data_IF_365642181790
#
_entry.id   IF_365642181790
#
_cell.length_a   1.000
_cell.length_b   1.000
_cell.length_c   1.000
_cell.angle_alpha   90.00
_cell.angle_beta   90.00
_cell.angle_gamma   90.00
#
_symmetry.space_group_name_H-M   'P 1'
#
loop_
_entity.id
_entity.type
_entity.pdbx_description
1 polymer ?
#
# COMPACT_ATOMS: atom_id res chain seq x y z
N UNK A 1 -38.98 -6.05 5.33
CA UNK A 1 -38.89 -6.47 6.33
C UNK A 1 -39.78 -7.26 7.12
N UNK A 2 -39.57 -8.72 7.22
CA UNK A 2 -38.42 -8.83 8.45
C UNK A 2 -37.91 -10.26 7.68
N UNK A 3 -37.04 -10.87 7.70
CA UNK A 3 -36.46 -12.18 7.23
C UNK A 3 -34.89 -11.92 6.39
N UNK A 4 -34.24 -11.07 6.42
CA UNK A 4 -33.21 -10.70 6.08
C UNK A 4 -31.93 -11.10 6.81
N UNK A 5 -32.53 -10.60 8.14
CA UNK A 5 -31.37 -10.95 9.11
C UNK A 5 -31.05 -11.67 9.81
N UNK A 6 -31.32 -13.56 9.56
CA UNK A 6 -31.35 -14.09 10.47
C UNK A 6 -29.54 -14.75 9.81
N UNK A 7 -29.00 -14.73 8.81
CA UNK A 7 -27.67 -15.27 7.85
C UNK A 7 -26.50 -14.46 8.20
N UNK A 8 -26.71 -13.56 9.13
CA UNK A 8 -25.28 -12.00 9.33
C UNK A 8 -25.30 -11.59 10.77
N UNK A 9 -26.06 -12.32 11.70
CA UNK A 9 -26.73 -12.17 13.45
C UNK A 9 -26.38 -13.47 13.97
N UNK A 10 -25.14 -13.95 14.30
CA UNK A 10 -24.99 -15.10 15.68
C UNK A 10 -23.27 -15.63 15.70
N UNK A 11 -22.27 -14.42 14.78
CA UNK A 11 -20.76 -15.09 14.50
C UNK A 11 -20.08 -14.75 16.22
N UNK A 12 -20.56 -13.78 17.22
CA UNK A 12 -20.63 -13.57 18.82
C UNK A 12 -20.93 -14.63 19.11
N UNK A 13 -20.41 -15.32 19.87
CA UNK A 13 -20.00 -16.27 20.57
C UNK A 13 -21.00 -17.86 20.72
N UNK A 14 -21.01 -18.39 19.45
CA UNK A 14 -21.36 -20.08 20.19
C UNK A 14 -20.24 -20.96 19.62
N UNK A 15 -19.25 -21.70 19.92
CA UNK A 15 -18.42 -22.56 19.78
C UNK A 15 -19.33 -24.31 19.99
N UNK A 16 -20.54 -24.55 18.88
CA UNK A 16 -21.13 -25.87 18.58
C UNK A 16 -20.84 -26.12 17.09
N UNK A 17 -20.46 -26.51 16.74
CA UNK A 17 -20.51 -27.88 15.41
C UNK A 17 -20.91 -27.23 13.97
N UNK A 18 -20.56 -26.77 13.21
CA UNK A 18 -19.97 -26.91 11.91
C UNK A 18 -20.82 -27.88 11.13
N UNK A 19 -21.57 -28.64 11.70
CA UNK A 19 -22.31 -30.08 10.76
C UNK A 19 -23.50 -29.39 10.65
N UNK A 20 -24.18 -28.79 11.07
CA UNK A 20 -25.64 -28.26 11.14
C UNK A 20 -25.72 -27.35 10.32
N UNK A 21 -24.86 -26.60 9.82
CA UNK A 21 -25.01 -25.40 9.23
C UNK A 21 -25.35 -25.54 7.58
N UNK A 22 -24.39 -26.59 7.39
CA UNK A 22 -24.70 -26.66 5.84
C UNK A 22 -26.05 -27.10 5.10
N UNK A 23 -27.21 -27.23 6.17
CA UNK A 23 -28.31 -27.98 5.34
C UNK A 23 -30.00 -27.12 4.93
N UNK A 24 -29.13 -25.58 5.57
CA UNK A 24 -30.43 -24.79 5.61
C UNK A 24 -30.24 -23.70 4.39
N UNK A 25 -29.10 -23.39 3.43
CA UNK A 25 -28.54 -22.65 2.33
C UNK A 25 -28.50 -22.88 1.06
N UNK A 26 -29.61 -24.73 0.83
CA UNK A 26 -29.32 -25.77 0.06
C UNK A 26 -30.73 -25.01 -0.76
N UNK A 27 -31.20 -24.66 -0.15
CA UNK A 27 -33.37 -24.81 -1.00
C UNK A 27 -33.27 -23.52 -1.85
N UNK A 28 -32.63 -22.52 -1.74
CA UNK A 28 -33.14 -21.18 -2.56
C UNK A 28 -32.33 -20.72 -3.52
N UNK A 29 -31.15 -21.82 -4.35
CA UNK A 29 -30.55 -21.49 -5.58
C UNK A 29 -29.43 -19.98 -5.39
N UNK A 30 -29.18 -20.03 -4.10
CA UNK A 30 -28.25 -18.55 -3.91
C UNK A 30 -26.61 -19.16 -4.31
N UNK A 31 -26.13 -18.30 -5.21
CA UNK A 31 -25.32 -18.52 -5.45
C UNK A 31 -24.47 -18.36 -4.44
N UNK A 32 -23.42 -19.28 -4.14
CA UNK A 32 -22.20 -20.07 -3.25
C UNK A 32 -21.29 -18.98 -3.58
N UNK A 33 -21.04 -18.05 -3.04
CA UNK A 33 -19.60 -17.43 -3.05
C UNK A 33 -19.01 -18.16 -1.87
N UNK A 34 -17.99 -18.26 -2.68
CA UNK A 34 -16.73 -19.31 -1.42
C UNK A 34 -16.03 -18.48 -1.14
N UNK A 35 -16.15 -18.00 0.53
CA UNK A 35 -14.89 -17.76 1.29
C UNK A 35 -13.64 -18.16 1.10
N UNK A 36 -12.30 -17.39 0.95
CA UNK A 36 -10.82 -18.02 0.34
C UNK A 36 -10.79 -19.05 1.37
N UNK A 37 -10.09 -20.27 1.62
CA UNK A 37 -9.69 -20.65 2.23
C UNK A 37 -8.21 -20.29 2.90
N UNK A 38 -7.52 -20.79 4.06
CA UNK A 38 -6.62 -20.34 4.88
C UNK A 38 -5.09 -21.19 3.78
N UNK A 39 -5.52 -21.73 3.07
CA UNK A 39 -4.23 -22.20 1.75
C UNK A 39 -4.51 -20.99 0.99
N UNK A 40 -5.19 -20.69 0.21
CA UNK A 40 -5.55 -19.94 -0.56
C UNK A 40 -5.51 -18.28 -0.47
N UNK A 41 -5.62 -18.01 1.18
CA UNK A 41 -5.47 -16.71 1.71
C UNK A 41 -3.75 -16.91 1.99
N UNK A 42 -2.71 -18.27 2.22
CA UNK A 42 -1.38 -17.92 2.61
C UNK A 42 -0.53 -17.61 1.52
N UNK A 43 -1.16 -18.60 -0.05
CA UNK A 43 -1.18 -18.30 -1.32
C UNK A 43 -1.11 -16.75 -2.06
N UNK A 44 -1.95 -16.43 -1.84
CA UNK A 44 -2.46 -14.81 -1.66
C UNK A 44 -1.12 -13.77 -1.47
N UNK A 45 -1.15 -14.07 -0.02
CA UNK A 45 0.16 -13.20 0.63
C UNK A 45 1.62 -13.19 1.02
N UNK A 46 1.99 -14.47 0.23
CA UNK A 46 3.05 -14.92 -0.02
C UNK A 46 3.24 -14.33 -1.62
N UNK A 47 2.55 -14.53 -2.43
CA UNK A 47 3.09 -14.44 -3.87
C UNK A 47 2.80 -12.44 -3.63
N UNK A 48 2.04 -11.92 -2.96
CA UNK A 48 2.51 -10.41 -2.99
C UNK A 48 3.57 -9.80 -2.16
N UNK A 49 3.61 -10.32 -1.18
CA UNK A 49 4.88 -9.91 -0.52
C UNK A 49 5.89 -10.17 -1.11
N UNK A 50 6.67 -11.35 -1.39
CA UNK A 50 7.92 -11.89 -2.40
C UNK A 50 7.67 -10.68 -3.61
N UNK A 51 6.84 -10.68 -4.29
CA UNK A 51 6.84 -9.56 -5.00
C UNK A 51 7.34 -8.64 -4.91
N UNK A 52 6.69 -7.91 -3.62
CA UNK A 52 6.91 -6.42 -2.98
C UNK A 52 8.27 -6.51 -2.71
N UNK A 53 9.12 -7.77 -1.84
CA UNK A 53 10.18 -7.93 -1.92
C UNK A 53 11.50 -7.69 -2.97
N UNK A 54 10.91 -8.50 -4.06
CA UNK A 54 11.64 -8.24 -4.96
C UNK A 54 11.77 -7.32 -5.45
N UNK A 55 10.86 -6.61 -5.89
CA UNK A 55 10.78 -5.36 -6.51
C UNK A 55 11.25 -4.07 -5.36
N UNK A 56 11.23 -4.20 -4.10
CA UNK A 56 12.08 -2.95 -3.13
C UNK A 56 13.35 -3.69 -3.42
N UNK A 57 14.20 -4.80 -3.14
CA UNK A 57 15.22 -5.07 -3.70
C UNK A 57 15.95 -4.84 -5.06
N UNK A 58 15.32 -3.96 -6.11
CA UNK A 58 16.00 -4.06 -7.35
C UNK A 58 15.77 -4.81 -8.44
N UNK A 59 15.26 -6.16 -8.40
CA UNK A 59 15.31 -7.24 -9.23
C UNK A 59 14.66 -6.69 -10.42
N UNK A 60 14.02 -5.59 -10.43
CA UNK A 60 13.32 -5.00 -11.41
C UNK A 60 13.74 -3.82 -12.33
N UNK A 61 14.80 -3.83 -11.76
CA UNK A 61 15.40 -2.35 -12.01
C UNK A 61 15.01 -0.83 -11.12
N UNK A 62 14.35 -1.31 -10.24
CA UNK A 62 13.37 0.39 -9.08
C UNK A 62 13.92 -0.61 -8.09
N UNK A 63 14.68 0.15 -7.12
CA UNK A 63 14.52 0.52 -5.62
C UNK A 63 13.38 1.30 -5.10
N UNK A 64 13.07 0.29 -3.80
CA UNK A 64 12.03 0.82 -3.10
C UNK A 64 12.11 0.88 -1.32
N UNK A 65 12.45 2.37 -0.94
CA UNK A 65 12.89 2.94 0.36
C UNK A 65 11.96 2.45 1.62
N UNK A 66 10.89 2.35 1.13
CA UNK A 66 9.60 2.53 1.93
C UNK A 66 8.11 1.69 1.86
N UNK A 67 8.66 0.31 1.42
CA UNK A 67 8.08 -0.97 0.85
C UNK A 67 6.82 -1.84 2.11
N UNK A 68 6.01 -1.20 2.25
CA UNK A 68 5.63 -2.45 3.40
C UNK A 68 4.91 -3.58 3.28
N UNK A 69 5.45 -4.55 4.28
CA UNK A 69 4.46 -5.01 4.49
C UNK A 69 3.04 -5.58 4.37
N UNK A 70 2.54 -6.46 3.52
CA UNK A 70 1.27 -6.77 3.38
C UNK A 70 0.50 -7.32 4.77
N UNK A 71 -0.09 -7.37 5.44
CA UNK A 71 -1.22 -7.95 6.52
C UNK A 71 -2.29 -8.15 5.78
N UNK A 72 -2.59 -9.42 6.27
CA UNK A 72 -4.61 -9.98 5.55
C UNK A 72 -5.62 -9.30 6.55
N UNK A 73 -6.61 -8.72 5.96
CA UNK A 73 -7.63 -8.10 6.60
C UNK A 73 -8.94 -8.58 6.34
N UNK A 74 -9.36 -9.03 7.34
CA UNK A 74 -10.41 -9.88 7.03
C UNK A 74 -12.05 -8.82 6.79
N UNK A 75 -11.47 -7.80 6.61
CA UNK A 75 -12.92 -6.22 6.58
C UNK A 75 -12.54 -6.05 5.20
N UNK A 76 -11.21 -5.95 4.72
CA UNK A 76 -10.86 -6.10 3.28
C UNK A 76 -11.87 -7.43 2.41
N UNK A 77 -11.07 -8.63 2.82
CA UNK A 77 -12.25 -9.42 2.65
C UNK A 77 -13.32 -9.35 2.67
N UNK A 78 -14.19 -8.85 3.51
CA UNK A 78 -15.65 -8.39 3.32
C UNK A 78 -15.91 -7.82 2.65
N UNK A 79 -15.24 -6.41 2.16
CA UNK A 79 -15.14 -5.60 0.85
C UNK A 79 -15.31 -6.20 -0.61
N UNK A 80 -14.24 -6.64 -0.53
CA UNK A 80 -13.70 -7.53 -1.77
C UNK A 80 -15.11 -8.55 -1.88
N UNK A 81 -15.55 -9.30 -1.22
CA UNK A 81 -17.09 -10.60 -0.94
C UNK A 81 -18.16 -9.43 -1.69
N UNK A 82 -18.75 -8.26 -1.14
CA UNK A 82 -19.28 -7.53 -1.94
C UNK A 82 -19.51 -6.87 -2.78
N UNK A 83 -18.00 -6.50 -3.09
CA UNK A 83 -17.74 -6.13 -4.80
C UNK A 83 -17.77 -7.15 -5.60
N UNK A 84 -17.83 -8.35 -5.32
CA UNK A 84 -17.67 -9.62 -6.34
C UNK A 84 -18.84 -10.02 -7.06
N UNK A 85 -18.59 -9.17 -7.98
CA UNK A 85 -19.69 -8.97 -9.57
C UNK A 85 -19.16 -10.39 -10.50
N UNK A 86 -19.83 -11.21 -11.23
CA UNK A 86 -19.50 -11.03 -12.69
C UNK A 86 -19.37 -10.26 -13.78
N UNK A 87 -20.35 -9.56 -13.73
CA UNK A 87 -20.38 -8.18 -14.86
C UNK A 87 -18.45 -8.03 -14.59
N UNK A 88 -17.63 -8.14 -13.64
CA UNK A 88 -16.33 -7.54 -13.75
C UNK A 88 -16.12 -8.49 -14.83
N UNK A 89 -16.21 -9.77 -15.15
CA UNK A 89 -15.25 -10.62 -15.99
C UNK A 89 -15.50 -9.81 -17.43
N UNK A 90 -16.67 -9.21 -17.54
CA UNK A 90 -17.25 -8.19 -18.81
C UNK A 90 -16.31 -7.27 -19.11
N UNK A 91 -16.11 -6.18 -17.86
CA UNK A 91 -15.39 -5.15 -17.92
C UNK A 91 -14.12 -4.99 -17.87
N UNK A 92 -13.34 -5.21 -18.47
CA UNK A 92 -11.79 -4.87 -18.50
C UNK A 92 -11.72 -3.05 -18.55
N UNK A 93 -11.16 -2.79 -17.96
CA UNK A 93 -10.98 -1.84 -17.24
C UNK A 93 -11.40 -0.09 -18.10
N UNK A 94 -12.46 0.23 -18.75
CA UNK A 94 -12.30 1.85 -19.10
C UNK A 94 -12.92 2.62 -17.89
N UNK A 95 -12.81 1.78 -16.50
CA UNK A 95 -13.04 2.35 -15.23
C UNK A 95 -11.91 2.96 -15.29
N UNK A 96 -11.64 4.82 -14.35
CA UNK A 96 -10.72 5.29 -13.43
C UNK A 96 -10.18 4.64 -12.59
N UNK A 97 -8.82 4.73 -12.57
CA UNK A 97 -7.28 4.16 -11.94
C UNK A 97 -7.79 4.38 -10.25
N UNK A 98 -7.75 2.62 -10.12
CA UNK A 98 -7.99 2.83 -8.23
C UNK A 98 -6.67 1.99 -7.89
N UNK A 99 -6.29 2.71 -7.03
CA UNK A 99 -4.60 2.44 -5.97
C UNK A 99 -5.20 0.82 -5.33
N UNK A 100 -6.60 0.88 -4.96
CA UNK A 100 -6.73 0.15 -3.80
C UNK A 100 -7.66 -1.26 -4.28
N UNK A 101 -7.84 -1.41 -5.55
CA UNK A 101 -8.72 -2.53 -5.93
C UNK A 101 -8.17 -3.23 -7.05
N UNK A 102 -7.74 -4.74 -7.12
CA UNK A 102 -7.22 -5.14 -8.78
C UNK A 102 -8.38 -5.97 -8.55
N UNK A 103 -8.81 -6.49 -9.54
CA UNK A 103 -9.64 -6.87 -10.69
C UNK A 103 -9.01 -8.07 -11.30
N UNK A 104 -8.88 -9.23 -11.51
CA UNK A 104 -8.38 -10.89 -12.22
C UNK A 104 -9.34 -11.50 -12.47
N UNK A 105 -9.61 -12.04 -13.87
CA UNK A 105 -10.77 -13.22 -14.47
C UNK A 105 -9.37 -13.96 -15.26
N UNK A 106 -10.04 -15.06 -15.11
CA UNK A 106 -8.95 -16.54 -15.32
C UNK A 106 -9.68 -17.28 -16.31
N UNK A 107 -9.55 -18.39 -16.68
CA UNK A 107 -10.58 -19.33 -17.48
C UNK A 107 -10.27 -20.95 -16.37
N UNK A 108 -9.02 -20.45 -15.68
CA UNK A 108 -8.40 -21.63 -15.42
C UNK A 108 -8.32 -21.53 -14.15
N UNK A 109 -9.00 -20.93 -13.03
CA UNK A 109 -8.92 -21.04 -11.81
C UNK A 109 -8.15 -20.48 -10.95
N UNK A 110 -6.96 -20.22 -11.91
CA UNK A 110 -5.43 -20.72 -10.59
C UNK A 110 -5.49 -19.09 -10.28
N UNK A 111 -5.35 -18.50 -9.00
CA UNK A 111 -5.38 -17.61 -8.24
C UNK A 111 -3.69 -16.82 -8.43
N UNK A 112 -3.06 -18.06 -8.46
CA UNK A 112 -1.55 -17.80 -8.40
C UNK A 112 -0.79 -16.66 -10.17
N UNK A 113 -1.59 -17.43 -11.31
CA UNK A 113 -1.15 -17.21 -12.20
C UNK A 113 -2.34 -15.60 -12.38
N UNK A 114 -3.76 -15.33 -12.02
CA UNK A 114 -4.12 -13.98 -11.93
C UNK A 114 -3.17 -13.03 -11.57
N UNK A 115 -2.78 -13.67 -10.45
CA UNK A 115 -1.88 -12.43 -9.37
C UNK A 115 -0.66 -12.03 -10.52
N UNK A 116 0.08 -13.30 -11.18
CA UNK A 116 1.43 -13.00 -11.92
C UNK A 116 1.11 -12.23 -13.02
N UNK A 117 -0.23 -12.02 -13.67
CA UNK A 117 -1.09 -11.67 -14.83
C UNK A 117 -0.74 -9.55 -14.35
N UNK A 118 -0.67 -9.66 -13.19
CA UNK A 118 -0.70 -8.34 -12.53
C UNK A 118 0.60 -8.01 -12.55
N UNK A 119 1.73 -8.95 -11.91
CA UNK A 119 3.01 -8.44 -12.02
C UNK A 119 3.40 -7.93 -13.30
N UNK A 120 3.09 -9.13 -14.60
CA UNK A 120 3.74 -8.99 -15.67
C UNK A 120 3.73 -7.24 -16.41
N UNK A 121 2.21 -7.24 -16.26
CA UNK A 121 2.37 -5.38 -16.13
C UNK A 121 3.15 -4.49 -16.33
N UNK A 122 4.04 -4.81 -15.23
CA UNK A 122 5.43 -4.48 -15.34
C UNK A 122 6.13 -3.81 -16.38
N UNK A 123 6.02 -4.85 -17.86
CA UNK A 123 6.35 -4.47 -18.76
C UNK A 123 5.84 -3.40 -19.57
N UNK A 124 4.82 -2.56 -18.69
CA UNK A 124 4.20 -1.49 -19.49
C UNK A 124 4.83 -0.09 -18.47
N UNK A 125 5.23 -0.32 -17.43
CA UNK A 125 6.10 0.58 -16.79
C UNK A 125 7.42 1.12 -16.76
N UNK A 126 7.80 2.41 -16.60
CA UNK A 126 9.26 2.67 -17.10
C UNK A 126 9.80 3.33 -15.87
N UNK A 127 10.77 2.11 -15.35
CA UNK A 127 11.61 2.73 -14.03
C UNK A 127 12.08 3.65 -13.57
N UNK A 128 12.80 4.32 -14.45
CA UNK A 128 13.25 5.94 -15.03
C UNK A 128 12.24 6.76 -14.47
N UNK A 129 10.96 6.97 -14.99
CA UNK A 129 9.80 7.98 -14.99
C UNK A 129 8.87 7.71 -14.28
N UNK A 130 9.39 6.20 -13.53
CA UNK A 130 7.88 5.54 -12.38
C UNK A 130 6.43 6.30 -13.23
N UNK A 131 6.27 5.96 -14.73
CA UNK A 131 5.24 6.03 -14.95
C UNK A 131 4.99 4.83 -15.73
N UNK A 132 3.65 5.13 -16.09
CA UNK A 132 3.20 3.75 -17.05
C UNK A 132 3.48 4.24 -18.72
N UNK A 133 3.41 3.27 -19.72
CA UNK A 133 3.64 4.37 -21.01
C UNK A 133 2.37 4.38 -21.86
N UNK A 134 0.96 3.39 -20.77
CA UNK A 134 -0.36 4.06 -20.60
C UNK A 134 -1.13 2.96 -19.33
N UNK A 135 -1.43 3.71 -18.42
CA UNK A 135 -1.79 3.86 -17.00
C UNK A 135 -2.95 2.32 -17.36
N UNK A 136 -3.60 2.19 -18.53
CA UNK A 136 -4.51 0.75 -18.11
C UNK A 136 -4.06 -0.13 -18.32
N UNK A 137 -2.84 -0.16 -18.87
CA UNK A 137 -2.02 -1.48 -18.89
C UNK A 137 -0.84 -1.96 -17.60
N UNK A 138 -0.67 -1.11 -17.03
CA UNK A 138 0.21 -1.25 -15.92
C UNK A 138 -1.01 -1.04 -14.34
N UNK A 139 -1.95 -0.66 -14.43
CA UNK A 139 -2.80 0.11 -13.12
C UNK A 139 -2.37 -1.33 -11.58
N UNK A 140 -2.58 -2.56 -12.03
CA UNK A 140 -2.50 -3.68 -11.14
C UNK A 140 -1.38 -3.58 -10.77
N UNK A 141 -0.07 -3.20 -11.53
CA UNK A 141 1.14 -3.48 -11.41
C UNK A 141 1.60 -2.03 -10.40
N UNK A 142 0.59 -0.82 -10.49
CA UNK A 142 1.21 -0.06 -9.76
C UNK A 142 0.07 -0.17 -8.71
N UNK A 143 -1.14 -0.54 -8.22
CA UNK A 143 -1.59 -1.22 -6.89
C UNK A 143 -0.91 -2.04 -6.40
N UNK A 144 -0.02 -3.08 -6.96
CA UNK A 144 0.99 -4.11 -6.06
C UNK A 144 1.80 -3.50 -5.70
N UNK A 145 2.47 -2.60 -6.54
CA UNK A 145 3.63 -1.97 -6.01
C UNK A 145 3.45 -0.96 -4.82
N UNK A 146 2.43 -0.40 -4.35
CA UNK A 146 2.10 0.78 -3.79
C UNK A 146 2.62 0.49 -2.21
N UNK A 147 3.91 1.20 -2.13
CA UNK A 147 4.42 1.46 -0.79
C UNK A 147 4.02 1.48 0.59
N UNK A 148 2.60 2.23 0.27
CA UNK A 148 2.03 2.70 1.59
C UNK A 148 0.49 1.75 2.41
N UNK A 149 0.48 0.50 1.33
CA UNK A 149 -0.82 -0.45 1.38
C UNK A 149 -0.05 -1.08 2.69
N UNK A 150 -0.46 -1.82 3.19
CA UNK A 150 -0.31 -2.20 4.83
C UNK A 150 -1.33 -3.93 5.20
N UNK A 151 -2.64 -3.45 4.23
CA UNK A 151 -3.47 -4.72 4.28
C UNK A 151 -4.20 -4.98 2.82
N UNK A 152 -4.17 -6.06 2.87
CA UNK A 152 -5.12 -7.07 1.86
C UNK A 152 -6.12 -7.46 2.31
N UNK A 153 -7.27 -7.73 1.47
CA UNK A 153 -8.13 -9.10 1.29
C UNK A 153 -9.15 -9.08 0.12
N UNK A 154 -9.23 -10.17 -0.41
CA UNK A 154 -9.29 -10.68 -1.33
C UNK A 154 -10.92 -11.47 -1.75
N UNK A 155 -11.50 -11.82 -2.21
CA UNK A 155 -12.94 -12.81 -2.47
C UNK A 155 -12.45 -12.84 -4.00
N UNK A 156 -12.86 -14.75 -4.15
CA UNK A 156 -12.99 -15.31 -5.13
C UNK A 156 -14.29 -16.11 -5.82
N UNK A 157 -14.66 -16.21 -6.97
CA UNK A 157 -15.88 -16.64 -7.20
C UNK A 157 -15.63 -17.56 -9.03
N UNK A 158 -15.64 -18.83 -8.61
CA UNK A 158 -15.57 -20.19 -9.77
C UNK A 158 -17.07 -20.24 -10.95
N UNK A 159 -18.03 -19.18 -10.56
CA UNK A 159 -19.58 -19.21 -10.87
C UNK A 159 -19.80 -18.40 -12.02
N UNK A 160 -18.82 -17.73 -11.95
CA UNK A 160 -19.30 -16.55 -13.71
C UNK A 160 -19.19 -17.48 -14.72
N UNK A 161 -20.16 -17.28 -15.74
CA UNK A 161 -20.49 -17.63 -17.04
C UNK A 161 -20.40 -16.66 -18.10
N UNK A 162 -19.68 -16.54 -18.77
CA UNK A 162 -19.35 -15.27 -20.05
C UNK A 162 -19.50 -16.19 -21.34
N UNK A 163 -21.00 -16.08 -22.08
CA UNK A 163 -21.30 -16.53 -22.72
C UNK A 163 -21.29 -18.07 -22.38
N UNK A 164 -20.88 -18.97 -23.22
CA UNK A 164 -20.51 -20.56 -22.65
C UNK A 164 -19.32 -20.48 -22.30
N UNK A 165 -18.75 -19.88 -21.68
CA UNK A 165 -17.21 -20.08 -21.42
C UNK A 165 -17.43 -20.35 -19.54
N UNK A 166 -16.89 -20.96 -18.49
CA UNK A 166 -16.64 -20.50 -17.48
C UNK A 166 -15.88 -19.69 -17.32
N UNK A 167 -15.80 -18.64 -15.91
CA UNK A 167 -14.67 -17.67 -15.76
C UNK A 167 -14.69 -17.91 -14.43
N UNK A 168 -13.65 -17.58 -13.52
CA UNK A 168 -13.27 -17.09 -12.52
C UNK A 168 -12.95 -15.35 -12.35
N UNK A 169 -13.28 -15.26 -11.48
CA UNK A 169 -12.93 -13.66 -10.99
C UNK A 169 -12.76 -13.56 -9.55
N UNK A 170 -11.52 -12.74 -9.45
CA UNK A 170 -10.99 -12.25 -8.33
C UNK A 170 -10.62 -10.77 -8.28
N UNK A 171 -11.57 -10.83 -6.83
CA UNK A 171 -11.44 -9.41 -6.55
C UNK A 171 -10.51 -8.91 -5.01
N UNK A 172 -9.40 -8.12 -5.27
CA UNK A 172 -8.78 -7.56 -3.94
C UNK A 172 -8.80 -6.40 -3.73
N UNK A 173 -8.90 -6.23 -2.37
CA UNK A 173 -8.90 -4.93 -2.12
C UNK A 173 -7.74 -4.21 -1.28
N UNK A 174 -7.24 -3.19 -0.98
CA UNK A 174 -6.15 -3.07 -0.25
C UNK A 174 -5.98 -1.90 0.24
N UNK A 175 -5.67 -1.80 1.72
CA UNK A 175 -5.64 -0.37 2.15
C UNK A 175 -4.40 0.28 2.92
N UNK A 176 -4.41 0.90 3.72
CA UNK A 176 -2.93 1.87 3.90
C UNK A 176 -3.13 3.41 4.51
N UNK A 177 -2.62 4.01 4.01
CA UNK A 177 -2.65 5.78 4.55
C UNK A 177 -3.40 5.63 3.50
N UNK A 178 -4.19 7.76 3.88
CA UNK A 178 -4.89 7.82 2.85
C UNK A 178 -4.89 8.76 2.17
N UNK A 179 -3.38 9.32 2.33
CA UNK A 179 -2.85 9.89 1.14
C UNK A 179 -2.84 9.73 -0.15
N UNK A 180 -3.04 10.11 -0.82
CA UNK A 180 -3.01 9.79 -2.60
C UNK A 180 -1.47 10.27 -2.72
N UNK A 181 -0.16 9.52 -2.71
CA UNK A 181 0.73 10.27 -3.03
C UNK A 181 1.13 9.19 -4.30
N UNK A 182 0.98 10.24 -5.46
CA UNK A 182 2.51 9.62 -6.30
C UNK A 182 3.66 10.53 -6.15
N UNK A 183 4.50 9.34 -6.50
CA UNK A 183 4.71 8.27 -6.45
C UNK A 183 4.59 7.48 -5.62
N UNK A 184 4.05 5.95 -6.10
CA UNK A 184 3.52 4.73 -5.70
C UNK A 184 4.41 4.19 -4.68
N UNK A 185 5.90 4.54 -4.72
CA UNK A 185 7.06 3.76 -3.66
C UNK A 185 7.65 5.47 -3.60
N UNK A 186 8.83 5.20 -2.51
CA UNK A 186 9.90 6.46 -2.54
C UNK A 186 11.17 5.74 -3.23
N UNK A 187 12.27 6.02 -4.10
CA UNK A 187 12.99 5.38 -4.66
C UNK A 187 14.15 5.58 -3.52
N UNK A 188 15.10 4.70 -3.50
CA UNK A 188 15.90 4.50 -2.76
C UNK A 188 16.52 2.95 -1.81
N UNK A 189 17.59 2.86 -1.34
CA UNK A 189 17.70 1.52 -0.60
C UNK A 189 16.88 0.76 -0.08
N UNK A 190 16.24 -0.58 -0.04
CA UNK A 190 15.27 -0.60 0.72
C UNK A 190 15.55 -0.41 2.14
N UNK A 191 13.99 -0.56 2.99
CA UNK A 191 13.83 -0.18 4.21
C UNK A 191 14.30 1.38 4.95
N UNK A 192 15.08 2.06 3.85
CA UNK A 192 15.38 3.58 4.19
C UNK A 192 15.36 4.40 4.60
N UNK A 193 13.48 4.17 3.89
CA UNK A 193 12.33 5.68 4.60
C UNK A 193 11.50 4.92 5.00
N UNK A 194 11.02 3.87 5.88
CA UNK A 194 10.13 3.29 6.56
C UNK A 194 9.31 4.15 7.29
N UNK A 195 8.29 4.56 7.49
CA UNK A 195 7.42 5.04 8.29
C UNK A 195 7.51 4.92 10.03
N UNK A 196 6.78 5.49 11.06
CA UNK A 196 7.24 5.33 12.45
C UNK A 196 6.03 4.01 12.61
N UNK A 197 4.92 4.06 11.82
CA UNK A 197 4.26 2.73 12.53
C UNK A 197 4.95 1.40 12.20
N UNK A 198 5.93 1.56 11.18
CA UNK A 198 6.87 -0.14 10.43
C UNK A 198 8.34 0.73 10.23
N UNK A 199 8.62 1.01 11.36
CA UNK A 199 9.85 1.74 10.74
C UNK A 199 11.54 0.60 11.00
N UNK A 200 11.08 -0.80 10.84
CA UNK A 200 12.21 -1.50 10.78
C UNK A 200 12.08 -2.61 9.24
N UNK A 201 13.43 -3.18 9.45
CA UNK A 201 13.46 -3.86 7.63
C UNK A 201 12.90 -5.36 7.98
N UNK A 202 12.05 -6.44 7.02
CA UNK A 202 11.75 -7.55 6.79
C UNK A 202 12.42 -7.91 5.22
N UNK A 203 13.68 -7.87 5.40
CA UNK A 203 13.95 -8.59 3.93
C UNK A 203 13.63 -7.71 2.77
N UNK A 204 14.04 -6.28 2.98
CA UNK A 204 13.49 -5.30 2.07
C UNK A 204 12.23 -4.79 1.94
N UNK A 205 11.28 -5.11 3.22
CA UNK A 205 9.77 -4.81 3.39
C UNK A 205 9.92 -4.49 5.06
N UNK A 206 9.08 -2.94 4.91
CA UNK A 206 8.62 -2.54 6.18
C UNK A 206 7.99 -2.79 7.40
N UNK A 207 8.47 -3.20 8.08
CA UNK A 207 7.98 -4.06 9.88
C UNK A 207 7.85 -3.24 10.83
N UNK A 208 6.52 -3.14 11.72
CA UNK A 208 6.94 -3.49 13.11
C UNK A 208 8.01 -4.20 13.78
N UNK A 209 8.86 -3.67 14.74
CA UNK A 209 9.46 -4.93 15.78
C UNK A 209 8.58 -5.38 16.59
N UNK A 210 8.50 -6.70 16.63
CA UNK A 210 7.74 -8.09 17.56
C UNK A 210 8.48 -8.42 18.42
N UNK A 211 9.88 -8.28 18.64
CA UNK A 211 11.10 -8.47 19.52
C UNK A 211 11.67 -7.81 20.09
N UNK A 212 12.57 -7.80 20.52
CA UNK A 212 13.49 -6.93 21.44
C UNK A 212 13.51 -5.93 20.55
N UNK A 213 14.12 -4.97 20.65
CA UNK A 213 14.72 -3.76 19.56
C UNK A 213 16.02 -4.22 19.03
N UNK A 214 16.72 -5.07 19.90
CA UNK A 214 18.41 -5.34 19.38
C UNK A 214 18.05 -6.78 18.23
N UNK A 215 16.80 -7.00 17.85
CA UNK A 215 16.74 -7.79 16.70
C UNK A 215 16.09 -7.92 15.31
N UNK A 216 15.55 -6.05 15.52
CA UNK A 216 15.19 -5.00 14.72
C UNK A 216 15.83 -4.96 13.73
N UNK A 217 16.25 -5.09 12.29
CA UNK A 217 16.41 -3.92 11.53
C UNK A 217 16.85 -2.71 10.96
N UNK A 218 17.35 -1.76 11.72
CA UNK A 218 16.67 -0.55 11.54
C UNK A 218 17.96 -0.14 10.29
N UNK A 219 17.21 0.25 9.36
CA UNK A 219 18.18 0.86 7.90
C UNK A 219 18.12 2.13 8.14
N UNK A 220 18.04 3.38 8.78
CA UNK A 220 17.70 4.77 8.88
C UNK A 220 18.95 5.12 8.70
N UNK A 221 19.25 6.34 8.50
CA UNK A 221 20.70 7.51 8.65
C UNK A 221 20.17 8.71 8.44
N UNK A 222 20.31 9.19 9.42
CA UNK A 222 19.99 10.72 10.28
C UNK A 222 20.89 11.56 9.76
N UNK A 223 21.28 11.48 8.54
CA UNK A 223 22.93 12.38 8.42
C UNK A 223 22.85 12.09 6.21
N UNK A 224 22.40 13.26 6.20
CA UNK A 224 22.66 13.40 4.12
C UNK A 224 23.49 14.52 3.85
N UNK A 225 24.89 14.19 3.43
CA UNK A 225 25.68 15.79 3.52
C UNK A 225 25.31 16.34 2.43
N UNK A 226 25.43 17.90 3.12
CA UNK A 226 24.64 19.44 2.85
C UNK A 226 23.36 19.33 2.48
N UNK A 227 22.53 18.16 3.40
CA UNK A 227 20.92 18.12 3.51
C UNK A 227 20.57 18.16 4.63
N UNK A 228 20.63 17.44 5.46
CA UNK A 228 20.16 17.55 6.97
C UNK A 228 20.80 16.19 7.68
N UNK A 229 21.31 16.72 9.22
CA UNK A 229 21.87 15.91 10.19
C UNK A 229 20.66 15.68 11.43
N UNK A 230 20.92 15.04 12.46
CA UNK A 230 20.25 14.80 13.52
C UNK A 230 20.53 13.35 14.15
N UNK A 231 20.06 12.99 15.11
CA UNK A 231 20.00 11.98 16.09
C UNK A 231 19.65 10.35 15.84
N UNK A 232 19.85 9.40 15.66
CA UNK A 232 18.75 8.22 15.43
C UNK A 232 18.23 7.70 16.79
N UNK A 233 17.39 7.49 16.92
CA UNK A 233 17.10 6.18 17.94
C UNK A 233 17.05 5.14 17.30
N UNK A 234 17.66 4.40 17.93
CA UNK A 234 17.69 2.93 17.20
C UNK A 234 16.65 2.00 17.51
N UNK A 235 15.68 2.46 18.79
CA UNK A 235 15.23 1.47 19.85
C UNK A 235 13.68 1.58 18.65
N UNK A 236 13.74 2.68 18.38
CA UNK A 236 12.41 3.15 17.46
C UNK A 236 12.46 3.69 15.74
N UNK A 237 13.76 3.00 15.65
CA UNK A 237 14.14 3.40 14.21
C UNK A 237 13.62 4.49 14.07
N UNK A 238 13.76 5.69 14.76
CA UNK A 238 13.90 6.90 14.14
C UNK A 238 14.60 8.04 14.43
N UNK A 239 14.66 9.17 13.35
CA UNK A 239 15.23 10.07 13.54
C UNK A 239 14.86 11.05 14.11
N UNK A 240 15.74 12.16 14.90
CA UNK A 240 15.39 13.65 15.62
C UNK A 240 16.24 14.46 14.59
N UNK A 241 15.74 15.42 13.93
CA UNK A 241 16.24 16.49 12.68
C UNK A 241 16.57 17.31 13.07
N UNK A 242 18.21 18.04 13.36
CA UNK A 242 18.39 19.35 13.55
C UNK A 242 18.48 20.19 12.23
N UNK A 243 18.44 19.94 11.38
CA UNK A 243 18.72 19.70 9.92
C UNK A 243 18.08 18.91 9.18
N UNK A 244 17.34 19.59 8.30
CA UNK A 244 16.60 18.74 6.91
C UNK A 244 15.42 18.45 7.24
N UNK A 245 14.76 17.38 6.75
CA UNK A 245 13.15 16.89 7.07
C UNK A 245 13.17 15.42 6.63
N UNK A 246 12.02 14.69 6.71
CA UNK A 246 11.85 13.52 6.49
C UNK A 246 12.29 12.60 7.53
N UNK A 247 11.85 11.30 7.09
CA UNK A 247 12.05 9.98 7.98
C UNK A 247 13.74 9.52 8.79
N UNK A 248 14.85 10.49 7.90
CA UNK A 248 16.37 10.16 7.55
C UNK A 248 16.85 11.80 8.10
N UNK A 249 16.04 12.81 7.52
CA UNK A 249 16.73 14.18 7.70
C UNK A 249 17.32 14.30 6.16
N UNK A 250 17.00 13.54 5.33
CA UNK A 250 17.54 13.73 4.01
C UNK A 250 16.68 14.15 3.04
N UNK A 251 15.71 15.19 3.27
CA UNK A 251 15.17 16.29 2.51
C UNK A 251 15.37 17.32 2.72
N UNK A 252 15.66 18.44 1.95
CA UNK A 252 15.77 19.63 2.15
C UNK A 252 14.62 20.55 3.05
N UNK A 253 15.25 20.98 3.79
CA UNK A 253 14.61 21.77 4.18
C UNK A 253 14.20 23.56 3.06
N UNK A 254 13.35 22.89 2.34
CA UNK A 254 13.62 24.38 1.65
C UNK A 254 11.29 23.98 1.60
N UNK A 255 11.48 25.05 0.92
CA UNK A 255 9.14 25.77 0.76
C UNK A 255 9.58 25.33 -0.62
N UNK A 256 8.13 24.44 -0.34
CA UNK A 256 7.95 24.01 -2.46
C UNK A 256 7.75 25.36 -3.20
N UNK A 257 8.44 25.23 -4.12
CA UNK A 257 7.80 26.32 -5.54
C UNK A 257 6.79 26.54 -6.19
N UNK A 258 5.66 27.30 -5.62
CA UNK A 258 4.19 27.26 -6.10
C UNK A 258 4.09 28.15 -7.07
N UNK A 259 4.75 29.48 -6.88
CA UNK A 259 4.36 30.42 -7.88
C UNK A 259 6.05 30.91 -8.13
N UNK A 260 5.88 31.46 -10.12
CA UNK A 260 7.10 31.61 -10.30
C UNK A 260 7.92 33.44 -9.25
N UNK A 261 7.36 33.59 -9.23
CA UNK A 261 7.27 35.39 -9.13
C UNK A 261 6.56 35.91 -7.22
N UNK A 262 6.35 35.06 -6.68
CA UNK A 262 5.50 35.33 -5.42
C UNK A 262 5.92 33.70 -4.11
N UNK A 263 6.38 34.33 -2.97
CA UNK A 263 6.93 33.56 -2.45
C UNK A 263 5.86 33.66 -1.41
N UNK A 264 5.00 32.67 -0.94
CA UNK A 264 3.73 32.98 0.27
C UNK A 264 4.30 32.86 1.64
N UNK A 265 5.42 32.24 1.75
CA UNK A 265 5.96 31.89 3.00
C UNK A 265 6.67 33.19 3.66
N UNK A 266 7.30 34.03 2.91
CA UNK A 266 8.12 35.62 3.34
C UNK A 266 6.94 36.30 4.22
N UNK A 267 5.42 36.31 3.99
CA UNK A 267 4.72 36.73 4.72
C UNK A 267 4.35 35.86 6.18
N UNK A 268 4.55 34.98 6.17
CA UNK A 268 4.20 33.49 7.48
C UNK A 268 5.34 33.74 8.25
N UNK A 269 4.83 34.45 9.88
CA UNK A 269 5.44 34.11 10.83
C UNK A 269 5.32 33.06 11.68
N UNK A 270 6.68 32.54 12.61
CA UNK A 270 6.19 31.70 13.77
C UNK A 270 5.15 31.30 14.32
N UNK A 271 3.91 32.64 14.69
CA UNK A 271 3.00 32.69 15.75
C UNK A 271 1.84 31.88 14.49
N UNK A 272 1.81 32.12 13.07
CA UNK A 272 0.98 31.70 12.55
C UNK A 272 0.78 30.33 12.02
N UNK A 273 2.29 29.89 12.71
CA UNK A 273 2.80 28.53 12.20
C UNK A 273 1.59 27.87 13.40
N UNK A 274 1.37 28.44 14.39
CA UNK A 274 0.52 27.28 15.51
C UNK A 274 -0.88 27.20 15.25
N UNK A 275 -1.37 28.03 14.55
CA UNK A 275 -3.00 27.92 14.18
C UNK A 275 -3.42 26.91 12.78
N UNK A 276 -2.68 26.93 11.84
CA UNK A 276 -2.98 26.22 10.86
C UNK A 276 -1.55 25.52 10.61
N UNK A 277 -1.12 24.88 11.68
CA UNK A 277 0.16 23.80 11.65
C UNK A 277 0.77 23.00 10.21
N UNK A 278 -0.83 22.40 10.15
CA UNK A 278 -0.31 21.44 9.00
C UNK A 278 -0.42 21.73 7.83
N UNK A 279 -0.64 22.44 7.44
CA UNK A 279 -0.69 23.18 6.37
C UNK A 279 0.70 24.22 5.77
N UNK A 280 0.81 24.73 6.98
CA UNK A 280 1.75 25.57 6.64
C UNK A 280 3.16 24.87 6.85
N UNK A 281 3.28 23.88 8.02
CA UNK A 281 4.10 22.51 8.05
C UNK A 281 4.74 22.61 6.30
N UNK A 282 3.72 22.06 5.69
CA UNK A 282 4.40 21.52 4.52
C UNK A 282 4.36 22.15 3.33
N UNK A 283 4.19 23.69 3.49
CA UNK A 283 3.55 24.49 2.58
C UNK A 283 5.26 25.68 2.73
N UNK A 284 5.23 26.09 4.12
CA UNK A 284 6.20 26.73 4.39
C UNK A 284 7.29 26.05 5.64
N UNK A 285 7.71 24.96 5.40
CA UNK A 285 8.68 24.38 6.21
C UNK A 285 9.83 25.17 7.06
N UNK A 286 10.31 25.92 6.21
CA UNK A 286 11.83 26.63 6.53
C UNK A 286 10.93 27.56 7.95
N UNK A 287 9.97 28.08 7.97
CA UNK A 287 9.37 29.06 8.89
C UNK A 287 8.61 28.46 10.29
N UNK A 288 8.21 27.16 10.10
CA UNK A 288 7.77 26.30 10.58
C UNK A 288 7.63 24.82 11.54
N UNK A 289 8.32 24.12 10.97
CA UNK A 289 8.59 22.74 10.94
C UNK A 289 10.10 22.55 10.91
N UNK A 290 11.21 23.05 10.18
CA UNK A 290 12.78 22.74 9.90
C UNK A 290 13.79 23.87 10.00
N UNK A 291 14.74 23.28 9.54
CA UNK A 291 15.91 24.34 9.82
C UNK A 291 16.62 23.60 8.37
N UNK A 292 17.07 24.19 7.41
CA UNK A 292 17.95 24.35 6.39
C UNK A 292 19.16 23.82 6.98
N UNK A 293 20.20 23.30 6.24
CA UNK A 293 21.47 22.73 6.63
C UNK A 293 22.59 23.86 6.68
N UNK A 294 23.33 24.60 7.36
CA UNK A 294 24.32 25.18 7.01
C UNK A 294 25.14 25.14 5.54
N UNK A 295 25.31 24.20 5.30
CA UNK A 295 25.76 23.62 4.07
C UNK A 295 25.42 23.75 2.59
N UNK A 296 24.18 23.81 2.85
CA UNK A 296 23.38 23.54 1.79
C UNK A 296 23.29 24.53 0.79
N UNK A 297 23.79 24.17 -0.67
CA UNK A 297 24.04 24.83 -2.15
C UNK A 297 25.00 25.63 -1.89
N UNK A 298 26.07 25.15 -1.15
CA UNK A 298 27.63 24.90 -1.49
C UNK A 298 28.04 23.93 -2.66
N UNK A 299 27.75 24.23 -3.83
CA UNK A 299 28.44 23.44 -5.11
C UNK A 299 29.83 22.48 -4.67
N UNK A 300 30.13 21.38 -4.95
CA UNK A 300 31.23 20.50 -5.22
C UNK A 300 31.46 20.40 -6.57
#
# INVERSE_FOLDING_TARGET
MILGDICMTLTQGFKYRMSVFKAVCFLTGLTYVYSLDAMEIDIIMQTHNEFRRNFANGLYGSFAANMNKLDWSTDLQLQALLSLDCALAFTQPAGAFNTHTNVGVSADGNITNLIRSWMLERQHFIPQFKTCINIQHCKRFLTMVHARQRTIGCAFTDRCRVKNSRVNVLVCKYAGSEDAIVPFYKPGLPCTKCDGETPFCERGLCVPCTGTSAECDCRKTCNKHNIGAGSLNSTSCSCTCSYGMGPNCDEDCVNPEMYEDWDPCSEITQQDCLFDRAILEEMCPVQCACRRHPNAGVTQ
#
